data_IF_008510547432
#
_entry.id   IF_008510547432
#
_cell.length_a   1.000
_cell.length_b   1.000
_cell.length_c   1.000
_cell.angle_alpha   90.00
_cell.angle_beta   90.00
_cell.angle_gamma   90.00
#
_symmetry.space_group_name_H-M   'P 1'
#
loop_
_entity.id
_entity.type
_entity.pdbx_description
1 polymer ?
#
# COMPACT_ATOMS: atom_id res chain seq x y z
N UNK A 1 9.77 0.77 3.69
CA UNK A 1 9.09 0.73 2.44
C UNK A 1 8.80 -0.26 2.28
N UNK A 2 7.21 -0.15 1.41
CA UNK A 2 6.01 -1.10 1.93
C UNK A 2 5.36 -1.07 0.01
N UNK A 3 5.13 -2.49 0.01
CA UNK A 3 4.19 -2.80 -1.27
C UNK A 3 3.48 -3.25 -0.61
N UNK A 4 1.56 -3.17 -0.62
CA UNK A 4 0.08 -3.81 -0.82
C UNK A 4 -0.05 -3.92 -2.05
N UNK A 5 -0.89 -5.22 -1.91
CA UNK A 5 -2.10 -5.40 -3.12
C UNK A 5 -3.03 -6.16 -2.46
N UNK A 6 -4.15 -5.49 -2.98
CA UNK A 6 -5.43 -5.75 -2.21
C UNK A 6 -6.21 -6.24 -3.82
N UNK A 7 -6.94 -7.90 -3.88
CA UNK A 7 -7.39 -8.11 -4.83
C UNK A 7 -9.29 -7.99 -4.31
N UNK A 8 -9.96 -7.57 -4.83
CA UNK A 8 -11.62 -7.44 -4.22
C UNK A 8 -12.27 -8.23 -5.25
N UNK A 9 -13.62 -8.63 -4.50
CA UNK A 9 -14.76 -8.81 -5.88
C UNK A 9 -15.89 -9.30 -4.49
N UNK A 10 -16.66 -9.47 -5.26
CA UNK A 10 -18.37 -10.37 -4.43
C UNK A 10 -17.86 -11.22 -3.54
N UNK A 11 -16.90 -12.04 -3.20
CA UNK A 11 -16.70 -13.17 -2.46
C UNK A 11 -15.47 -12.47 -1.39
N UNK A 12 -14.74 -12.01 -1.45
CA UNK A 12 -14.10 -11.34 -0.66
C UNK A 12 -13.21 -10.49 -0.52
N UNK A 13 -12.07 -10.22 -0.33
CA UNK A 13 -10.72 -9.68 -0.20
C UNK A 13 -9.21 -10.27 0.19
N UNK A 14 -8.80 -10.39 -0.80
CA UNK A 14 -6.84 -10.96 -0.81
C UNK A 14 -5.91 -9.99 -0.38
N UNK A 15 -5.08 -9.83 -0.02
CA UNK A 15 -4.18 -8.89 0.44
C UNK A 15 -2.59 -9.62 0.85
N UNK A 16 -1.90 -9.00 -0.19
CA UNK A 16 -0.72 -9.31 0.30
C UNK A 16 0.53 -8.05 0.41
N UNK A 17 1.27 -8.10 1.24
CA UNK A 17 2.60 -7.25 1.67
C UNK A 17 3.67 -8.37 1.56
N UNK A 18 4.69 -7.00 1.44
CA UNK A 18 6.33 -7.52 1.27
C UNK A 18 6.30 -7.04 3.12
N UNK A 19 7.69 -7.51 3.08
CA UNK A 19 7.98 -8.24 4.43
C UNK A 19 9.30 -6.87 4.75
N UNK A 20 9.84 -6.30 4.30
CA UNK A 20 11.16 -5.75 4.09
C UNK A 20 10.74 -4.55 4.76
N UNK A 21 11.21 -4.27 6.37
CA UNK A 21 11.29 -3.08 7.09
C UNK A 21 13.24 -2.54 7.04
N UNK A 22 12.71 -1.44 6.91
CA UNK A 22 14.19 -0.86 6.37
C UNK A 22 14.23 0.36 7.52
N UNK A 23 15.35 -0.07 8.57
CA UNK A 23 16.04 0.79 9.75
C UNK A 23 16.62 1.83 9.43
N UNK A 24 16.62 3.05 9.24
CA UNK A 24 17.13 4.31 8.73
C UNK A 24 17.85 5.08 9.92
N UNK A 25 19.00 5.19 9.67
CA UNK A 25 19.97 5.48 10.39
C UNK A 25 21.05 4.24 11.27
N UNK A 26 20.54 3.27 10.95
CA UNK A 26 21.16 1.63 11.95
C UNK A 26 22.35 1.94 12.10
N UNK A 27 23.10 1.78 13.12
CA UNK A 27 24.73 1.87 13.27
C UNK A 27 24.91 0.43 12.73
N UNK A 28 25.92 0.53 11.97
CA UNK A 28 26.76 -0.65 11.37
C UNK A 28 28.26 -0.67 11.58
N UNK A 29 28.69 -1.64 12.37
CA UNK A 29 29.70 -1.87 12.83
C UNK A 29 30.90 -1.11 13.49
N UNK A 30 31.54 -0.85 14.32
CA UNK A 30 32.45 -0.31 14.53
C UNK A 30 33.98 -0.75 14.44
N UNK A 31 34.68 -0.42 12.58
CA UNK A 31 35.82 -1.28 12.51
C UNK A 31 36.32 -0.29 13.30
N UNK A 32 37.39 -1.13 14.23
CA UNK A 32 38.67 -0.65 14.53
C UNK A 32 39.66 -0.73 13.69
N UNK A 33 39.80 0.24 12.84
CA UNK A 33 41.14 0.51 11.83
C UNK A 33 42.71 0.44 12.56
N UNK A 34 42.19 1.11 13.67
CA UNK A 34 43.40 1.25 14.55
C UNK A 34 43.11 1.55 16.50
N UNK A 35 44.17 1.03 17.25
CA UNK A 35 44.04 1.22 18.49
C UNK A 35 43.25 2.25 19.40
N UNK A 36 42.96 3.36 18.30
CA UNK A 36 42.41 4.69 19.00
C UNK A 36 41.23 5.44 18.04
N UNK A 37 40.99 4.36 16.49
CA UNK A 37 39.91 5.35 15.69
C UNK A 37 39.18 4.23 15.45
N UNK A 38 37.81 4.57 15.90
CA UNK A 38 36.55 3.66 15.80
C UNK A 38 35.68 4.16 14.53
N UNK A 39 35.87 4.07 13.27
CA UNK A 39 35.07 4.01 12.08
C UNK A 39 33.36 3.57 12.17
N UNK A 40 32.27 4.81 12.45
CA UNK A 40 31.40 4.28 12.60
C UNK A 40 30.94 4.37 11.23
N UNK A 41 29.98 3.24 10.89
CA UNK A 41 29.39 3.17 9.60
C UNK A 41 27.95 3.56 9.91
N UNK A 42 27.08 4.61 9.31
CA UNK A 42 25.93 4.64 9.44
C UNK A 42 24.86 4.03 7.94
N UNK A 43 24.23 2.96 7.76
CA UNK A 43 23.84 2.38 6.83
C UNK A 43 22.25 2.06 6.76
N UNK A 44 21.70 1.78 5.80
CA UNK A 44 19.92 1.84 6.47
C UNK A 44 20.03 -0.12 6.62
N UNK A 45 19.58 -0.49 7.76
CA UNK A 45 19.19 -2.00 7.97
C UNK A 45 17.86 -2.41 7.75
N UNK A 46 17.91 -3.17 6.13
CA UNK A 46 16.65 -4.00 6.19
C UNK A 46 16.65 -4.96 6.55
N UNK A 47 15.51 -5.34 7.42
CA UNK A 47 14.77 -6.41 8.24
C UNK A 47 13.69 -7.36 7.32
N UNK A 48 13.68 -8.45 7.06
CA UNK A 48 12.55 -9.30 6.57
C UNK A 48 11.63 -9.42 7.66
N UNK A 49 11.34 -8.84 8.90
CA UNK A 49 10.28 -9.07 10.05
C UNK A 49 9.42 -8.65 10.40
N UNK A 50 9.25 -7.36 9.81
CA UNK A 50 8.40 -6.45 10.06
C UNK A 50 6.68 -7.12 10.41
N UNK A 51 6.12 -6.98 11.36
CA UNK A 51 4.23 -6.87 10.90
C UNK A 51 3.49 -6.02 10.60
N UNK A 52 3.59 -5.78 8.86
CA UNK A 52 2.85 -5.09 8.58
C UNK A 52 1.71 -5.19 8.11
N UNK A 53 0.96 -6.42 8.17
CA UNK A 53 -0.71 -6.73 8.36
C UNK A 53 -1.00 -6.86 9.61
N UNK A 54 -2.12 -6.71 10.60
CA UNK A 54 -2.50 -6.97 11.63
C UNK A 54 -4.18 -7.02 11.67
N UNK A 55 -4.71 -7.91 12.01
CA UNK A 55 -6.22 -7.78 12.28
C UNK A 55 -6.99 -7.18 13.17
N UNK A 56 -7.47 -6.16 12.72
CA UNK A 56 -7.43 -4.58 13.18
C UNK A 56 -8.39 -5.34 14.92
N UNK A 57 -9.40 -6.22 14.86
CA UNK A 57 -10.36 -6.72 16.21
C UNK A 57 -10.47 -8.26 15.79
N UNK A 58 -10.00 -9.19 17.64
CA UNK A 58 -9.96 -10.65 17.18
C UNK A 58 -11.20 -11.06 16.86
N UNK A 59 -11.93 -12.11 15.67
CA UNK A 59 -12.95 -12.56 15.22
C UNK A 59 -13.82 -11.78 14.19
N UNK A 60 -13.10 -10.44 13.81
CA UNK A 60 -13.58 -9.66 13.36
C UNK A 60 -13.21 -9.41 11.41
N UNK A 61 -14.00 -9.56 10.48
CA UNK A 61 -13.38 -9.25 9.02
C UNK A 61 -12.72 -7.81 8.60
N UNK A 62 -11.90 -7.88 9.64
CA UNK A 62 -11.17 -6.19 9.21
C UNK A 62 -9.72 -6.49 9.55
N UNK A 63 -8.97 -6.16 8.77
CA UNK A 63 -7.33 -5.74 9.14
C UNK A 63 -6.91 -4.64 8.52
N UNK A 64 -5.68 -4.01 8.92
CA UNK A 64 -4.99 -2.90 8.58
C UNK A 64 -3.83 -3.11 8.50
N UNK A 65 -3.40 -2.55 6.86
CA UNK A 65 -1.88 -2.49 7.18
C UNK A 65 -1.11 -1.06 7.10
N UNK A 66 0.20 -1.50 7.47
CA UNK A 66 1.23 -0.03 7.75
C UNK A 66 1.87 -0.03 6.48
N UNK A 67 2.14 0.93 5.82
CA UNK A 67 2.81 1.38 4.76
C UNK A 67 3.60 2.83 5.17
N UNK A 68 4.49 3.28 4.99
CA UNK A 68 5.59 3.96 5.27
C UNK A 68 6.15 3.99 6.73
N UNK A 69 6.15 5.10 7.10
CA UNK A 69 6.83 4.57 8.84
C UNK A 69 6.06 4.02 9.56
N UNK A 70 6.87 3.30 10.32
CA UNK A 70 5.91 2.56 11.31
C UNK A 70 5.47 2.74 12.64
N UNK A 71 5.97 4.16 13.01
CA UNK A 71 6.05 4.82 14.42
C UNK A 71 5.30 6.25 13.99
N UNK A 72 3.99 6.12 15.44
CA UNK A 72 3.48 7.84 15.54
C UNK A 72 4.36 8.27 16.49
N UNK A 73 4.97 9.24 16.27
CA UNK A 73 5.84 9.77 17.14
C UNK A 73 7.35 8.99 17.47
N UNK A 74 7.60 8.11 18.45
CA UNK A 74 7.86 7.36 19.09
C UNK A 74 7.19 6.24 19.54
N UNK A 75 5.94 5.98 19.45
CA UNK A 75 5.62 5.02 19.46
C UNK A 75 4.73 3.71 17.91
N UNK A 76 5.54 2.57 18.01
CA UNK A 76 5.01 1.79 17.29
C UNK A 76 3.21 1.40 16.59
N UNK A 77 2.99 1.52 15.86
CA UNK A 77 1.74 1.81 14.95
C UNK A 77 1.18 0.03 15.62
N UNK A 78 2.19 -1.54 15.37
CA UNK A 78 1.68 -2.44 15.47
C UNK A 78 1.37 -2.84 17.18
N UNK A 79 2.06 -1.86 18.16
CA UNK A 79 1.65 -1.49 19.37
C UNK A 79 0.18 -1.12 19.71
N UNK A 80 0.38 -0.13 19.24
CA UNK A 80 -1.22 1.05 19.21
C UNK A 80 -2.17 0.04 18.66
N UNK A 81 -2.13 -0.58 17.52
CA UNK A 81 -3.18 -1.63 17.41
C UNK A 81 -3.40 -2.93 17.94
N UNK A 82 -2.33 -3.97 18.63
CA UNK A 82 -2.09 -4.68 19.81
C UNK A 82 -2.88 -4.09 21.07
N UNK A 83 -2.84 -2.89 21.14
CA UNK A 83 -3.60 -2.19 22.51
C UNK A 83 -4.79 -2.28 21.70
N UNK A 84 -5.42 -1.84 20.72
CA UNK A 84 -7.00 -1.49 20.34
C UNK A 84 -7.67 -2.72 20.18
N UNK A 85 -7.00 -3.54 20.11
CA UNK A 85 -7.58 -5.02 19.78
C UNK A 85 -7.65 -5.87 21.58
N UNK A 86 -7.13 -5.04 22.31
CA UNK A 86 -7.13 -5.95 23.95
C UNK A 86 -8.15 -5.08 24.68
N UNK A 87 -9.08 -4.14 24.20
CA UNK A 87 -9.95 -3.50 24.55
C UNK A 87 -10.88 -4.95 24.55
N UNK A 88 -11.62 -5.08 25.17
CA UNK A 88 -12.43 -6.13 25.31
C UNK A 88 -13.87 -6.07 25.07
N UNK A 89 -14.35 -5.74 24.03
CA UNK A 89 -15.54 -5.50 23.68
C UNK A 89 -15.45 -6.39 22.13
N UNK A 90 -16.35 -7.75 22.22
CA UNK A 90 -16.70 -8.41 21.00
C UNK A 90 -17.75 -7.88 19.93
N UNK A 91 -18.18 -6.82 20.40
CA UNK A 91 -18.83 -6.17 19.13
C UNK A 91 -18.21 -5.84 17.96
N UNK A 92 -19.46 -6.20 16.75
CA UNK A 92 -18.81 -5.68 15.80
C UNK A 92 -19.47 -4.27 15.65
N UNK A 93 -19.23 -3.91 14.47
CA UNK A 93 -19.74 -2.33 13.73
C UNK A 93 -20.10 -2.70 12.58
N UNK A 94 -21.67 -1.56 12.64
CA UNK A 94 -22.70 -1.74 11.44
C UNK A 94 -22.05 -2.11 10.01
N UNK A 95 -20.98 -0.88 10.12
CA UNK A 95 -20.45 -0.51 8.76
C UNK A 95 -18.77 -0.57 8.67
N UNK A 96 -18.04 -0.86 7.65
CA UNK A 96 -16.95 -1.19 7.63
C UNK A 96 -16.33 0.75 8.01
N UNK A 97 -16.59 1.42 7.85
CA UNK A 97 -16.31 3.16 7.91
C UNK A 97 -16.27 3.03 9.66
N UNK A 98 -17.22 2.46 10.15
CA UNK A 98 -17.24 2.76 11.97
C UNK A 98 -16.51 2.15 12.60
N UNK A 99 -15.71 0.99 11.99
CA UNK A 99 -14.49 0.01 12.63
C UNK A 99 -13.40 1.33 12.12
N UNK A 100 -13.04 1.90 11.40
CA UNK A 100 -12.42 2.98 11.05
C UNK A 100 -12.31 4.38 12.04
N UNK A 101 -13.34 4.94 11.99
CA UNK A 101 -14.15 5.77 12.87
C UNK A 101 -13.56 5.76 14.65
N UNK A 102 -13.92 4.21 15.10
CA UNK A 102 -13.57 3.61 16.58
C UNK A 102 -12.13 3.64 16.84
N UNK A 103 -11.60 2.92 15.73
CA UNK A 103 -10.28 3.15 16.03
C UNK A 103 -9.41 4.30 15.88
N UNK A 104 -9.70 5.72 15.13
CA UNK A 104 -9.81 6.99 15.26
C UNK A 104 -10.00 7.65 16.49
N UNK A 105 -10.57 7.19 17.01
CA UNK A 105 -11.36 7.70 18.00
C UNK A 105 -10.47 7.43 19.33
N UNK A 106 -10.15 5.78 19.51
CA UNK A 106 -9.60 5.12 20.08
C UNK A 106 -8.28 5.78 20.49
N UNK A 107 -7.30 6.14 19.16
CA UNK A 107 -6.50 7.04 19.16
C UNK A 107 -6.39 8.61 19.74
N UNK A 108 -7.18 9.11 19.60
CA UNK A 108 -7.41 10.59 19.93
C UNK A 108 -8.03 10.81 21.66
N UNK A 109 -8.56 9.64 21.89
CA UNK A 109 -9.13 9.78 23.58
C UNK A 109 -7.96 8.87 24.35
N UNK A 110 -7.29 7.65 23.71
CA UNK A 110 -6.65 6.39 24.42
C UNK A 110 -5.43 6.98 24.33
N UNK A 111 -4.80 7.32 23.21
CA UNK A 111 -3.14 6.93 22.75
C UNK A 111 -2.67 8.79 22.99
N UNK A 112 -3.37 9.13 22.23
CA UNK A 112 -2.76 10.91 22.44
C UNK A 112 -2.58 11.80 24.01
N UNK A 113 -3.27 11.50 24.90
CA UNK A 113 -2.99 11.52 25.76
C UNK A 113 -2.17 10.96 26.57
N UNK A 114 -1.81 9.61 27.02
CA UNK A 114 -1.33 8.38 27.71
C UNK A 114 0.37 9.14 27.09
N UNK A 115 0.28 8.99 25.59
CA UNK A 115 1.95 8.41 25.38
C UNK A 115 2.33 9.68 24.34
N UNK A 116 1.67 10.10 24.18
CA UNK A 116 2.16 11.94 22.99
C UNK A 116 1.91 12.99 24.01
N UNK A 117 2.80 13.60 24.05
CA UNK A 117 3.25 14.70 25.33
C UNK A 117 2.92 16.14 24.07
N UNK A 118 2.76 17.11 24.49
CA UNK A 118 1.97 18.50 23.72
C UNK A 118 3.28 18.99 22.96
N UNK A 119 4.58 18.68 23.46
CA UNK A 119 5.52 19.48 23.03
C UNK A 119 6.43 19.09 21.88
N UNK A 120 6.18 17.73 21.50
CA UNK A 120 6.25 16.93 20.22
C UNK A 120 4.84 17.09 18.64
N UNK A 121 4.19 18.27 18.63
CA UNK A 121 2.92 18.77 18.38
C UNK A 121 3.24 19.17 16.53
N UNK A 122 4.51 18.90 16.49
CA UNK A 122 5.43 19.93 14.91
C UNK A 122 6.43 19.43 14.58
N UNK A 123 6.70 17.76 14.93
CA UNK A 123 7.41 17.29 13.49
C UNK A 123 6.57 16.70 12.79
N UNK A 124 7.54 17.05 11.26
CA UNK A 124 6.83 16.56 10.12
C UNK A 124 6.88 14.94 10.35
N UNK A 125 5.81 14.48 10.62
CA UNK A 125 6.21 12.94 10.79
C UNK A 125 6.60 12.21 9.55
N UNK A 126 7.20 11.39 9.73
CA UNK A 126 7.52 10.86 8.47
C UNK A 126 6.12 10.17 7.89
N UNK A 127 5.94 9.86 6.74
CA UNK A 127 4.37 9.53 6.11
C UNK A 127 4.25 8.54 6.09
N UNK A 128 3.07 7.97 7.06
CA UNK A 128 2.12 6.75 7.52
C UNK A 128 1.20 6.78 6.79
N UNK A 129 0.84 5.93 6.39
CA UNK A 129 -0.88 5.55 5.90
C UNK A 129 -0.69 3.98 6.22
N UNK A 130 -2.01 3.90 6.84
CA UNK A 130 -2.67 3.00 7.47
C UNK A 130 -4.06 2.53 6.16
N UNK A 131 -3.86 1.25 5.95
CA UNK A 131 -4.34 0.87 4.60
C UNK A 131 -5.69 -0.11 5.51
N UNK A 132 -7.14 0.04 5.35
CA UNK A 132 -8.07 -0.70 6.43
C UNK A 132 -8.90 -1.64 5.14
N UNK A 133 -8.84 -3.18 5.47
CA UNK A 133 -9.74 -3.67 4.72
C UNK A 133 -10.39 -4.75 5.45
N UNK A 134 -11.64 -5.04 4.52
CA UNK A 134 -12.86 -5.53 5.62
C UNK A 134 -13.91 -5.67 5.35
N UNK A 135 -14.80 -5.96 5.95
CA UNK A 135 -16.56 -5.56 6.36
C UNK A 135 -17.09 -5.29 7.24
N UNK A 136 -18.20 -3.91 7.10
CA UNK A 136 -19.35 -4.40 7.82
C UNK A 136 -20.09 -5.14 8.46
N UNK A 137 -20.58 -5.52 9.60
CA UNK A 137 -21.61 -6.19 9.80
C UNK A 137 -22.26 -6.38 9.25
N UNK A 138 -23.71 -4.93 8.83
CA UNK A 138 -24.15 -5.09 8.09
C UNK A 138 -23.86 -5.68 6.59
N UNK A 139 -23.04 -5.06 6.17
CA UNK A 139 -22.21 -4.94 4.55
C UNK A 139 -22.33 -6.36 4.03
N UNK A 140 -22.52 -6.63 2.85
CA UNK A 140 -22.59 -7.56 1.93
C UNK A 140 -21.27 -7.78 1.58
N UNK A 141 -20.34 -6.52 1.08
CA UNK A 141 -19.80 -6.44 0.06
C UNK A 141 -18.45 -6.07 0.79
N UNK A 142 -17.22 -6.66 0.53
CA UNK A 142 -16.05 -6.21 0.99
C UNK A 142 -15.58 -4.47 0.43
N UNK A 143 -14.55 -3.58 1.46
CA UNK A 143 -14.03 -2.50 1.47
C UNK A 143 -12.86 -2.38 1.75
N UNK A 144 -11.98 -1.60 0.87
CA UNK A 144 -11.15 -0.96 1.25
C UNK A 144 -10.17 0.42 1.31
N UNK A 145 -9.90 1.05 1.92
CA UNK A 145 -9.74 2.29 2.73
C UNK A 145 -8.18 2.39 3.01
N UNK A 146 -7.83 3.78 2.50
CA UNK A 146 -6.21 4.32 2.58
C UNK A 146 -6.31 5.50 3.48
N UNK A 147 -5.90 5.75 4.39
CA UNK A 147 -5.84 7.13 5.66
C UNK A 147 -3.88 7.26 5.46
N UNK A 148 -4.21 8.43 4.77
CA UNK A 148 -2.66 9.33 5.37
C UNK A 148 -2.94 9.75 6.72
N UNK A 149 -1.61 9.92 7.78
CA UNK A 149 -1.95 10.35 9.12
C UNK A 149 -0.75 11.52 8.68
N UNK A 150 -1.15 12.75 9.09
CA UNK A 150 -0.29 14.10 8.39
C UNK A 150 0.30 14.24 10.17
N UNK A 151 0.17 14.18 11.41
CA UNK A 151 0.44 14.86 12.44
C UNK A 151 -1.19 15.09 13.17
N UNK A 152 -0.45 15.60 14.84
CA UNK A 152 -1.40 15.82 15.69
C UNK A 152 -1.67 17.47 15.86
N UNK A 153 -2.42 17.99 15.97
CA UNK A 153 -2.95 19.51 16.05
C UNK A 153 -4.15 19.07 16.96
N UNK A 154 -3.82 20.22 18.22
CA UNK A 154 -4.83 20.60 19.12
C UNK A 154 -5.24 19.19 19.87
N UNK A 155 -4.57 18.41 19.71
CA UNK A 155 -4.59 16.83 20.59
C UNK A 155 -5.63 15.96 19.65
N UNK A 156 -5.88 16.30 18.29
CA UNK A 156 -6.50 15.75 17.68
C UNK A 156 -5.42 14.89 16.47
N UNK A 157 -5.27 13.62 15.82
CA UNK A 157 -4.65 13.18 14.90
C UNK A 157 -5.41 13.58 13.35
N UNK A 158 -4.28 14.23 12.78
CA UNK A 158 -5.04 14.51 11.12
C UNK A 158 -4.86 13.43 10.59
N UNK A 159 -5.68 13.13 9.84
CA UNK A 159 -6.48 11.75 9.01
C UNK A 159 -6.51 12.49 7.66
N UNK A 160 -6.14 12.30 6.46
CA UNK A 160 -6.11 12.49 4.96
C UNK A 160 -7.25 11.64 4.62
N UNK A 161 -7.89 10.95 4.02
CA UNK A 161 -8.47 9.96 2.99
C UNK A 161 -7.51 9.95 1.21
N UNK A 162 -6.64 9.14 1.20
CA UNK A 162 -6.36 8.43 0.22
C UNK A 162 -6.59 8.04 -1.10
N UNK A 163 -7.74 7.35 -0.64
CA UNK A 163 -8.28 6.52 -1.83
C UNK A 163 -8.93 5.27 -0.77
N UNK A 164 -9.85 4.84 -1.35
CA UNK A 164 -11.16 3.68 -0.94
C UNK A 164 -11.46 3.23 -2.31
N UNK A 165 -11.34 1.61 -2.23
CA UNK A 165 -12.70 0.62 -3.19
C UNK A 165 -13.73 -0.11 -2.33
N UNK A 166 -14.85 0.50 -2.69
CA UNK A 166 -15.40 -0.46 -2.39
C UNK A 166 -16.73 -1.64 -3.26
N UNK A 167 -16.39 -2.29 -2.67
CA UNK A 167 -17.43 -3.55 -3.71
C UNK A 167 -19.05 -3.26 -4.00
N UNK A 168 -19.90 -3.56 -5.00
CA UNK A 168 -21.09 -3.21 -4.87
C UNK A 168 -21.77 -4.18 -6.09
N UNK A 169 -23.06 -3.91 -6.39
CA UNK A 169 -23.44 -4.93 -7.37
C UNK A 169 -22.76 -3.89 -9.06
N UNK A 170 -22.52 -2.59 -8.73
CA UNK A 170 -22.53 -1.83 -10.32
C UNK A 170 -20.34 -2.02 -10.26
N UNK A 171 -19.64 -1.81 -9.53
CA UNK A 171 -18.69 -2.08 -8.82
C UNK A 171 -18.07 -3.44 -8.35
N UNK A 172 -18.14 -4.53 -9.31
CA UNK A 172 -17.95 -6.05 -8.74
C UNK A 172 -16.31 -6.25 -8.53
N UNK A 173 -15.39 -5.36 -8.78
CA UNK A 173 -14.04 -6.17 -8.98
C UNK A 173 -13.04 -4.91 -8.80
N UNK A 174 -12.18 -4.85 -7.78
CA UNK A 174 -11.24 -3.83 -7.91
C UNK A 174 -9.38 -4.59 -7.63
N UNK A 175 -8.77 -3.89 -7.99
CA UNK A 175 -7.16 -4.12 -7.51
C UNK A 175 -7.07 -2.46 -6.65
N UNK A 176 -6.42 -2.87 -5.85
CA UNK A 176 -6.26 -1.70 -4.50
C UNK A 176 -4.58 -1.89 -4.33
N UNK A 177 -3.83 -1.21 -4.93
CA UNK A 177 -2.10 -0.80 -4.38
C UNK A 177 -2.00 0.23 -3.60
N UNK A 178 -1.09 -0.05 -2.57
CA UNK A 178 -0.64 1.36 -1.96
C UNK A 178 1.11 0.99 -1.79
N UNK A 179 1.22 1.92 -1.31
CA UNK A 179 3.35 2.34 -1.03
C UNK A 179 3.84 2.56 -2.07
N UNK A 180 4.69 1.38 -2.42
CA UNK A 180 5.42 1.08 -3.65
C UNK A 180 4.97 0.09 -4.97
N UNK A 181 4.05 1.21 -5.39
CA UNK A 181 2.98 0.25 -5.96
C UNK A 181 3.24 0.11 -8.00
N UNK A 182 4.71 1.23 -8.01
CA UNK A 182 4.44 1.97 -9.83
C UNK A 182 4.43 0.56 -10.26
N UNK A 183 5.34 -0.63 -10.24
CA UNK A 183 5.18 -1.63 -11.22
C UNK A 183 3.99 -2.15 -10.83
N UNK A 184 3.09 -2.87 -10.31
CA UNK A 184 1.82 -2.82 -10.26
C UNK A 184 1.04 -2.14 -11.37
N UNK A 185 1.22 -0.94 -10.40
CA UNK A 185 0.28 0.17 -11.33
C UNK A 185 0.25 0.39 -12.86
N UNK A 186 1.85 -0.10 -13.64
CA UNK A 186 2.45 -0.42 -14.95
C UNK A 186 1.67 -1.96 -15.32
N UNK A 187 2.00 -2.50 -14.75
CA UNK A 187 0.63 -3.75 -14.97
C UNK A 187 -0.37 -3.51 -15.26
N UNK A 188 -1.25 -3.30 -14.07
CA UNK A 188 -2.64 -3.07 -14.48
C UNK A 188 -3.37 -1.75 -15.50
N UNK A 189 -2.56 -0.57 -15.94
CA UNK A 189 -2.81 0.02 -16.67
C UNK A 189 -1.82 -0.57 -17.95
N UNK A 190 -1.56 -1.72 -17.82
CA UNK A 190 -0.38 -2.14 -19.49
C UNK A 190 0.47 -0.79 -19.84
N UNK A 191 0.56 -0.04 -19.49
CA UNK A 191 2.26 1.11 -19.44
C UNK A 191 2.25 1.55 -18.60
N UNK A 192 3.78 2.18 -18.45
CA UNK A 192 5.33 2.27 -17.22
C UNK A 192 4.33 3.80 -17.70
N UNK A 193 4.59 4.68 -16.27
CA UNK A 193 4.68 6.30 -16.57
C UNK A 193 5.55 6.50 -17.25
N UNK A 194 6.71 6.60 -17.00
CA UNK A 194 8.11 6.95 -17.24
C UNK A 194 8.06 6.92 -19.08
N UNK A 195 7.81 5.77 -19.38
CA UNK A 195 7.37 5.94 -20.76
C UNK A 195 6.64 6.89 -21.73
N UNK A 196 5.20 7.28 -21.05
CA UNK A 196 4.16 8.00 -21.56
C UNK A 196 5.44 9.41 -21.53
N UNK A 197 6.14 9.76 -20.84
CA UNK A 197 7.11 10.96 -20.14
C UNK A 197 8.25 10.86 -21.50
N UNK A 198 8.59 9.97 -22.02
CA UNK A 198 9.11 9.74 -23.13
C UNK A 198 8.72 9.72 -24.49
N UNK A 199 7.38 9.20 -24.49
CA UNK A 199 6.67 9.15 -26.04
C UNK A 199 6.43 11.17 -25.87
N UNK A 200 6.11 11.10 -25.00
CA UNK A 200 5.54 12.83 -24.87
C UNK A 200 6.78 14.00 -25.27
N UNK A 201 8.25 13.83 -24.68
CA UNK A 201 8.86 14.09 -25.00
C UNK A 201 9.43 14.11 -26.77
N UNK A 202 9.37 12.88 -27.29
CA UNK A 202 10.05 12.72 -28.13
C UNK A 202 9.04 13.14 -29.29
N UNK A 203 7.19 13.45 -29.04
CA UNK A 203 6.54 13.96 -29.79
C UNK A 203 6.60 15.50 -29.93
N UNK A 204 6.93 15.75 -28.52
CA UNK A 204 6.90 17.22 -29.28
C UNK A 204 8.37 17.90 -29.72
N UNK A 205 10.00 16.68 -29.31
CA UNK A 205 11.15 17.06 -30.30
C UNK A 205 10.51 16.71 -31.80
N UNK A 206 10.04 16.03 -32.35
CA UNK A 206 9.23 15.84 -33.65
C UNK A 206 8.80 17.00 -33.60
N UNK A 207 7.64 17.51 -33.29
CA UNK A 207 6.97 18.92 -33.63
C UNK A 207 8.02 20.12 -34.28
N UNK A 208 9.20 20.13 -32.92
CA UNK A 208 9.55 21.50 -32.69
C UNK A 208 10.65 21.08 -33.95
N UNK A 209 11.29 19.85 -34.23
CA UNK A 209 12.07 19.64 -35.37
C UNK A 209 11.16 20.20 -36.81
N UNK A 210 9.64 19.77 -36.70
CA UNK A 210 9.23 19.92 -38.33
C UNK A 210 8.70 21.68 -37.95
N UNK A 211 9.01 22.32 -36.92
CA UNK A 211 8.32 23.58 -37.23
C UNK A 211 9.40 24.19 -37.46
N UNK A 212 11.20 23.98 -37.28
CA UNK A 212 12.29 24.68 -37.42
C UNK A 212 12.71 24.20 -39.21
N UNK A 213 12.34 23.64 -40.21
CA UNK A 213 12.12 22.85 -40.72
C UNK A 213 10.93 23.85 -42.21
N UNK A 214 11.30 25.97 -41.98
CA UNK A 214 10.80 26.62 -42.47
C UNK A 214 9.68 26.64 -43.84
N UNK A 215 8.92 25.70 -43.52
CA UNK A 215 7.83 25.39 -44.41
C UNK A 215 6.19 25.50 -43.28
N UNK A 216 6.04 26.21 -42.17
CA UNK A 216 5.12 25.91 -41.66
C UNK A 216 4.55 27.08 -40.92
N UNK A 217 5.25 28.23 -41.10
CA UNK A 217 4.42 29.24 -40.12
C UNK A 217 2.57 29.58 -40.86
N UNK A 218 2.27 29.44 -41.90
CA UNK A 218 0.72 29.12 -41.90
C UNK A 218 0.14 27.80 -41.11
N UNK A 219 0.76 27.09 -40.77
CA UNK A 219 0.72 25.27 -40.29
C UNK A 219 0.25 25.74 -38.37
N UNK A 220 1.13 26.47 -38.20
CA UNK A 220 1.10 27.28 -36.69
C UNK A 220 -0.26 28.10 -36.20
N UNK A 221 -0.65 28.55 -37.43
CA UNK A 221 -1.91 28.91 -36.53
C UNK A 221 -3.42 28.53 -37.17
N UNK A 222 -2.74 27.15 -37.90
CA UNK A 222 -4.17 26.00 -37.95
C UNK A 222 -3.64 25.01 -36.64
N UNK A 223 -2.84 24.78 -36.22
CA UNK A 223 -2.40 23.35 -35.54
C UNK A 223 -2.84 23.48 -34.18
N UNK A 224 -3.55 23.26 -33.12
CA UNK A 224 -3.73 23.83 -31.79
C UNK A 224 -3.32 22.62 -31.38
N UNK A 225 -1.76 22.96 -31.04
CA UNK A 225 -0.48 22.02 -30.12
C UNK A 225 -0.90 21.77 -28.71
N UNK A 226 -1.72 22.49 -27.42
CA UNK A 226 -2.14 22.38 -26.89
C UNK A 226 -3.20 20.99 -26.96
N UNK A 227 -4.40 20.78 -27.91
CA UNK A 227 -5.36 19.86 -28.20
C UNK A 227 -5.10 18.68 -29.00
N UNK A 228 -3.59 18.56 -29.43
CA UNK A 228 -2.84 17.22 -30.19
C UNK A 228 -2.17 16.64 -29.19
N UNK A 229 -1.94 17.65 -27.83
CA UNK A 229 -1.28 16.57 -26.67
C UNK A 229 -2.12 15.96 -25.86
N UNK A 230 -2.77 16.79 -25.79
CA UNK A 230 -4.56 16.31 -24.55
C UNK A 230 -4.79 15.32 -25.27
N UNK A 231 -5.33 15.25 -26.75
CA UNK A 231 -5.40 14.09 -27.40
C UNK A 231 -4.77 12.73 -27.31
N UNK A 232 -3.20 12.72 -27.75
CA UNK A 232 -2.31 11.61 -26.94
C UNK A 232 -2.28 11.27 -26.16
N UNK A 233 -2.26 12.48 -25.00
CA UNK A 233 -2.62 12.04 -23.20
C UNK A 233 -4.23 11.15 -22.99
N UNK A 234 -4.60 11.85 -23.42
CA UNK A 234 -6.34 10.79 -23.69
C UNK A 234 -6.17 9.53 -24.47
N UNK A 235 -5.47 9.02 -25.77
CA UNK A 235 -5.50 7.70 -25.91
C UNK A 235 -4.83 6.65 -24.83
N UNK A 236 -3.58 7.60 -24.30
CA UNK A 236 -2.60 6.58 -23.17
C UNK A 236 -3.41 5.89 -22.39
N UNK A 237 -4.63 7.40 -21.96
CA UNK A 237 -5.32 7.21 -20.48
C UNK A 237 -6.45 5.83 -20.50
N UNK A 238 -6.92 6.24 -22.55
CA UNK A 238 -7.85 5.41 -22.52
C UNK A 238 -7.28 3.94 -22.39
N UNK A 239 -6.55 3.42 -23.85
CA UNK A 239 -6.00 2.26 -23.88
C UNK A 239 -5.90 1.63 -22.13
N UNK A 240 -4.97 2.52 -21.33
CA UNK A 240 -4.68 2.05 -20.08
C UNK A 240 -6.21 1.54 -19.15
N UNK A 241 -7.25 2.01 -19.31
CA UNK A 241 -8.46 1.98 -18.63
C UNK A 241 -8.90 0.96 -19.30
N UNK A 242 -8.80 0.96 -20.38
CA UNK A 242 -9.46 -0.70 -21.29
C UNK A 242 -8.72 -2.02 -20.79
N UNK A 243 -7.64 -1.59 -20.26
CA UNK A 243 -6.68 -2.88 -20.03
C UNK A 243 -6.82 -3.01 -18.61
N UNK A 244 -6.96 -2.08 -17.59
CA UNK A 244 -7.81 -2.49 -16.13
C UNK A 244 -9.10 -2.82 -16.35
N UNK A 245 -9.74 -2.19 -16.92
CA UNK A 245 -11.10 -3.31 -17.35
C UNK A 245 -11.39 -4.59 -17.60
N UNK A 246 -10.29 -5.32 -18.56
CA UNK A 246 -10.04 -6.41 -18.28
C UNK A 246 -10.12 -7.37 -17.46
N UNK A 247 -9.14 -6.81 -17.49
CA UNK A 247 -8.58 -7.48 -15.95
C UNK A 247 -9.60 -7.25 -14.67
N UNK A 248 -10.17 -6.35 -14.41
CA UNK A 248 -11.40 -6.01 -13.67
C UNK A 248 -11.94 -7.07 -13.75
N UNK A 249 -12.40 -7.24 -14.59
CA UNK A 249 -13.68 -8.34 -15.75
C UNK A 249 -13.58 -9.46 -15.49
N UNK A 250 -12.02 -9.83 -15.51
CA UNK A 250 -11.86 -11.65 -15.25
C UNK A 250 -11.80 -11.64 -13.81
N UNK A 251 -11.42 -11.09 -12.74
CA UNK A 251 -11.21 -10.70 -11.26
C UNK A 251 -12.92 -11.10 -10.54
N UNK A 252 -13.82 -10.53 -11.30
CA UNK A 252 -15.07 -10.63 -11.22
C UNK A 252 -15.59 -12.09 -10.43
N UNK A 253 -14.83 -13.46 -11.42
CA UNK A 253 -15.19 -14.60 -11.86
C UNK A 253 -14.48 -15.35 -10.78
N UNK A 254 -13.16 -14.92 -10.23
CA UNK A 254 -11.90 -15.08 -9.17
C UNK A 254 -12.65 -15.27 -8.08
N UNK A 255 -12.41 -16.91 -7.53
CA UNK A 255 -12.09 -17.96 -6.39
C UNK A 255 -11.09 -16.91 -5.55
N UNK A 256 -11.49 -17.15 -4.27
CA UNK A 256 -10.52 -16.69 -3.07
C UNK A 256 -8.92 -16.95 -3.41
N UNK A 257 -8.65 -17.83 -3.73
CA UNK A 257 -7.65 -18.59 -4.04
C UNK A 257 -6.99 -17.98 -5.34
N UNK A 258 -7.59 -18.16 -6.35
CA UNK A 258 -7.13 -16.95 -7.56
C UNK A 258 -6.91 -15.50 -7.25
N UNK A 259 -7.08 -14.63 -6.38
CA UNK A 259 -7.57 -13.64 -5.86
C UNK A 259 -6.19 -14.01 -5.27
N UNK A 260 -5.77 -14.69 -4.02
CA UNK A 260 -4.79 -14.63 -3.22
C UNK A 260 -3.61 -14.97 -4.50
N UNK A 261 -3.50 -16.07 -5.13
CA UNK A 261 -2.48 -15.99 -5.91
C UNK A 261 -2.12 -14.83 -6.76
N UNK A 262 -3.16 -13.99 -7.80
CA UNK A 262 -3.08 -12.68 -8.00
C UNK A 262 -2.14 -11.98 -7.15
N UNK A 263 -2.82 -11.53 -6.16
CA UNK A 263 -2.14 -10.56 -4.99
C UNK A 263 -0.40 -10.88 -4.82
N UNK A 264 -0.38 -12.62 -4.60
CA UNK A 264 1.39 -12.83 -4.47
C UNK A 264 1.78 -12.92 -5.72
N UNK A 265 1.66 -13.02 -6.79
CA UNK A 265 2.05 -12.74 -8.09
C UNK A 265 2.94 -11.28 -8.30
N UNK A 266 1.83 -10.28 -7.70
CA UNK A 266 1.90 -9.08 -8.18
C UNK A 266 3.29 -8.48 -7.22
N UNK A 267 3.01 -8.56 -6.02
CA UNK A 267 3.90 -8.25 -5.19
C UNK A 267 5.49 -9.07 -5.53
N UNK A 268 5.58 -10.41 -5.73
CA UNK A 268 6.90 -11.35 -6.39
C UNK A 268 7.29 -10.39 -7.89
N UNK A 269 6.28 -10.31 -8.55
CA UNK A 269 7.09 -9.30 -10.22
C UNK A 269 7.10 -8.63 -9.66
N UNK A 270 6.82 -7.42 -8.65
CA UNK A 270 7.61 -6.08 -8.38
C UNK A 270 9.43 -6.27 -7.36
N UNK A 271 9.08 -7.37 -6.84
CA UNK A 271 10.13 -7.87 -5.95
C UNK A 271 11.38 -8.02 -7.05
N UNK A 272 10.93 -8.96 -8.04
CA UNK A 272 11.42 -9.64 -9.22
C UNK A 272 12.33 -8.02 -10.27
N UNK A 273 11.43 -7.25 -10.21
CA UNK A 273 11.72 -6.15 -11.47
C UNK A 273 12.52 -5.56 -10.63
N UNK A 274 12.14 -5.13 -9.65
CA UNK A 274 13.47 -4.46 -8.48
C UNK A 274 14.93 -5.01 -8.13
N UNK A 275 14.90 -6.07 -8.55
CA UNK A 275 16.33 -7.30 -8.57
C UNK A 275 17.17 -6.27 -9.94
N UNK A 276 16.15 -6.60 -10.67
CA UNK A 276 16.71 -6.28 -11.98
C UNK A 276 17.27 -5.01 -12.65
N UNK A 277 16.40 -4.46 -11.92
CA UNK A 277 16.23 -2.96 -12.21
C UNK A 277 17.74 -1.75 -11.54
N UNK A 278 18.12 -2.88 -10.65
CA UNK A 278 19.19 -2.22 -9.62
C UNK A 278 18.98 -0.88 -9.09
N UNK A 279 17.26 -1.15 -8.42
CA UNK A 279 17.03 0.11 -7.54
C UNK A 279 16.79 -0.89 -6.06
N UNK A 280 17.01 -0.16 -5.39
CA UNK A 280 17.41 -0.48 -3.60
C UNK A 280 16.54 -1.49 -3.26
N UNK A 281 17.10 -2.55 -2.84
CA UNK A 281 16.51 -3.94 -2.42
C UNK A 281 15.53 -3.76 -0.91
N UNK A 282 14.68 -3.00 -1.07
CA UNK A 282 12.89 -2.25 -0.41
C UNK A 282 12.31 -2.87 -0.60
N UNK A 283 11.61 -3.82 -1.20
CA UNK A 283 10.64 -5.04 -1.49
C UNK A 283 11.40 -6.16 -2.02
N UNK A 284 11.05 -7.21 -0.77
CA UNK A 284 11.52 -8.59 -0.70
C UNK A 284 10.68 -9.42 0.42
N UNK A 285 12.03 -10.61 0.46
CA UNK A 285 11.41 -11.88 1.91
C UNK A 285 10.18 -11.94 1.14
N UNK A 286 9.73 -13.38 2.11
CA UNK A 286 8.49 -13.86 2.18
C UNK A 286 7.12 -12.64 1.85
N UNK A 287 6.48 -13.41 1.54
CA UNK A 287 4.88 -12.29 0.89
C UNK A 287 4.00 -13.00 2.34
N UNK A 288 3.36 -12.24 3.27
CA UNK A 288 2.15 -12.29 3.97
C UNK A 288 1.17 -12.11 3.09
N UNK A 289 0.55 -13.11 3.16
CA UNK A 289 -0.71 -13.06 2.41
C UNK A 289 -2.14 -13.77 2.93
N UNK A 290 -3.42 -12.80 3.12
CA UNK A 290 -4.45 -13.29 3.86
C UNK A 290 -5.60 -13.19 3.07
N UNK A 291 -6.47 -13.57 3.76
CA UNK A 291 -7.93 -13.52 2.59
C UNK A 291 -8.90 -12.85 3.86
N UNK A 292 -10.15 -12.00 3.58
CA UNK A 292 -11.05 -11.55 4.20
C UNK A 292 -12.36 -12.05 3.90
N UNK A 293 -13.34 -12.86 4.34
CA UNK A 293 -14.47 -12.83 3.65
C UNK A 293 -15.31 -12.43 4.49
N UNK A 294 -16.20 -12.55 4.38
CA UNK A 294 -17.99 -12.24 5.76
C UNK A 294 -17.69 -13.08 6.76
N UNK A 295 -17.75 -14.26 6.35
CA UNK A 295 -18.21 -15.26 7.51
C UNK A 295 -16.66 -15.43 7.97
N UNK A 296 -15.48 -16.42 7.80
CA UNK A 296 -14.74 -16.71 8.10
C UNK A 296 -14.10 -15.20 8.63
N UNK A 297 -14.32 -14.36 8.62
CA UNK A 297 -13.84 -12.99 8.78
C UNK A 297 -11.96 -13.18 8.31
N UNK A 298 -11.08 -12.26 8.94
CA UNK A 298 -9.53 -12.42 8.67
C UNK A 298 -9.23 -13.63 8.59
N UNK A 299 -8.59 -14.60 7.49
CA UNK A 299 -7.82 -15.70 7.61
C UNK A 299 -5.89 -15.47 7.01
N UNK A 300 -5.31 -16.18 7.70
CA UNK A 300 -3.57 -16.16 6.68
C UNK A 300 -3.82 -17.13 6.03
N UNK A 301 -2.79 -17.14 5.02
CA UNK A 301 -2.81 -18.20 3.88
C UNK A 301 -1.23 -18.64 3.77
N UNK A 302 -0.28 -17.37 4.20
CA UNK A 302 0.99 -17.24 3.98
C UNK A 302 1.36 -16.23 5.16
N UNK A 303 2.21 -16.82 6.51
CA UNK A 303 2.47 -15.66 7.17
C UNK A 303 4.07 -16.10 7.55
N UNK A 304 4.97 -15.19 7.89
CA UNK A 304 5.77 -15.20 8.86
C UNK A 304 5.34 -15.55 9.99
N UNK A 305 6.02 -16.58 10.80
CA UNK A 305 6.53 -16.84 11.85
C UNK A 305 7.20 -15.94 12.41
N UNK A 306 6.82 -15.32 13.42
CA UNK A 306 7.30 -14.61 14.59
C UNK A 306 6.91 -15.56 15.90
N UNK A 307 6.93 -16.76 16.34
CA UNK A 307 6.42 -17.59 17.72
C UNK A 307 5.20 -17.61 17.94
N UNK A 308 4.55 -18.66 17.23
CA UNK A 308 3.13 -18.88 17.37
C UNK A 308 3.28 -19.85 18.44
N UNK A 309 3.50 -20.14 20.02
CA UNK A 309 3.54 -21.12 20.86
C UNK A 309 2.74 -22.58 20.81
N UNK A 310 1.37 -22.66 20.21
CA UNK A 310 0.91 -23.00 20.18
C UNK A 310 0.74 -23.97 18.95
N UNK A 311 1.77 -23.60 18.08
CA UNK A 311 2.12 -24.56 16.59
C UNK A 311 3.62 -24.71 16.44
N UNK A 312 4.42 -25.05 17.56
CA UNK A 312 5.59 -25.10 17.63
C UNK A 312 6.73 -24.06 16.62
N UNK A 313 5.74 -23.03 16.19
CA UNK A 313 6.73 -21.88 15.04
C UNK A 313 7.57 -22.26 14.09
N UNK A 314 6.58 -23.07 13.23
CA UNK A 314 7.14 -23.54 11.25
C UNK A 314 6.47 -22.12 10.97
N UNK A 315 7.27 -22.00 9.99
CA UNK A 315 7.03 -21.02 8.86
C UNK A 315 6.30 -21.55 7.86
N UNK A 316 5.43 -21.52 6.76
CA UNK A 316 4.73 -21.96 5.80
C UNK A 316 3.39 -21.88 5.56
N UNK A 317 3.28 -21.82 3.95
CA UNK A 317 1.78 -21.71 3.81
C UNK A 317 0.40 -22.65 4.51
N UNK A 318 -0.50 -21.97 4.61
CA UNK A 318 -1.58 -22.32 5.82
C UNK A 318 -2.41 -23.41 4.58
N UNK A 319 -2.55 -23.26 3.37
CA UNK A 319 -3.08 -23.74 2.34
C UNK A 319 -4.72 -23.15 2.66
N UNK A 320 -5.00 -23.34 1.50
CA UNK A 320 -6.97 -23.48 1.66
C UNK A 320 -7.38 -25.00 1.48
#
# INVERSE_FOLDING_TARGET
>A
MTAIVGILNKRGIAIAADSAVTFTNAIQEVTIQNKNEKVISIKDKVVNSGDKMLRLKDKQPVAVMIVGNALLTKLPWDVIIRWYRKQNDSSGFPTFQDYINNFKEFIESEIIPKYINKEYSFEEAEITHLVFAGYGQEESYPSICQYKVIGISKSKLQWQSCGCASISDEQESNIFTSGQSDIIDAIELGIQDDRVSVIRRKFQDLIDNLLNENMLDSLKSKINYPAIRQEVTDIIKESGREHLRQHLEAIKEFDLQKMACLAENLIKATELHRKITSRQESVGGLVDLAVITREDGFQWLNRKSWYEPSKGGQYGKFGI
#
